data_IF_377649037467
#
_entry.id   IF_377649037467
#
_cell.length_a   1.000
_cell.length_b   1.000
_cell.length_c   1.000
_cell.angle_alpha   90.00
_cell.angle_beta   90.00
_cell.angle_gamma   90.00
#
_symmetry.space_group_name_H-M   'P 1'
#
loop_
_entity.id
_entity.type
_entity.pdbx_description
1 polymer ?
#
# COMPACT_ATOMS: atom_id res chain seq x y z
N UNK A 1 2.88 -11.09 21.10
CA UNK A 1 4.11 -10.26 21.70
C UNK A 1 4.72 -10.96 22.59
N UNK A 2 3.41 -11.55 23.74
CA UNK A 2 3.60 -13.11 25.05
C UNK A 2 4.59 -14.23 24.10
N UNK A 3 3.99 -14.49 23.15
CA UNK A 3 4.55 -15.47 22.59
C UNK A 3 6.07 -15.18 22.38
N UNK A 4 5.70 -13.82 21.35
CA UNK A 4 7.08 -13.94 20.35
C UNK A 4 8.13 -13.11 21.33
N UNK A 5 8.02 -12.69 22.52
CA UNK A 5 8.32 -12.77 24.04
C UNK A 5 9.18 -13.80 25.19
N UNK A 6 8.69 -15.39 24.21
CA UNK A 6 8.89 -15.84 25.45
C UNK A 6 8.30 -15.90 26.43
N UNK A 7 7.45 -15.02 27.44
CA UNK A 7 7.08 -14.50 28.64
C UNK A 7 5.59 -14.36 28.76
N UNK A 8 5.19 -14.72 30.23
CA UNK A 8 3.67 -14.65 30.01
C UNK A 8 3.18 -12.81 30.27
N UNK A 9 2.04 -12.63 29.92
CA UNK A 9 1.23 -11.35 29.75
C UNK A 9 1.53 -10.27 31.09
N UNK A 10 1.24 -11.40 32.35
CA UNK A 10 1.13 -10.35 33.27
C UNK A 10 2.74 -9.75 33.74
N UNK A 11 4.08 -10.62 33.35
CA UNK A 11 5.60 -10.37 32.93
C UNK A 11 5.57 -9.23 32.17
N UNK A 12 4.70 -9.17 30.75
CA UNK A 12 4.58 -7.69 30.13
C UNK A 12 3.66 -6.47 30.82
N UNK A 13 3.04 -6.80 31.44
CA UNK A 13 2.45 -5.64 31.95
C UNK A 13 2.49 -5.18 33.02
N UNK A 14 3.53 -6.14 34.23
CA UNK A 14 4.75 -5.57 35.20
C UNK A 14 6.00 -4.85 34.04
N UNK A 15 6.69 -4.97 33.03
CA UNK A 15 7.62 -4.50 32.84
C UNK A 15 6.99 -3.20 31.92
N UNK A 16 5.79 -3.06 31.63
CA UNK A 16 5.28 -1.52 30.74
C UNK A 16 4.81 -0.82 31.87
N UNK A 17 4.37 -0.94 33.41
CA UNK A 17 4.32 -0.09 34.64
C UNK A 17 5.80 0.32 35.19
N UNK A 18 6.51 -0.83 34.76
CA UNK A 18 7.99 -0.40 35.46
C UNK A 18 8.80 1.04 34.50
N UNK A 19 7.91 0.86 33.29
CA UNK A 19 8.62 2.27 32.13
C UNK A 19 7.59 3.26 32.60
N UNK A 20 6.74 3.16 33.10
CA UNK A 20 5.71 4.57 33.71
C UNK A 20 4.44 4.11 32.92
N UNK A 21 3.97 3.46 32.52
CA UNK A 21 2.58 3.34 32.17
C UNK A 21 1.72 2.61 32.94
N UNK A 22 0.45 3.25 33.10
CA UNK A 22 -0.57 2.64 34.03
C UNK A 22 -1.09 0.99 33.29
N UNK A 23 -0.50 0.37 32.31
CA UNK A 23 -0.81 -1.12 31.29
C UNK A 23 -0.51 -1.41 30.64
N UNK A 24 -0.39 -2.46 29.83
CA UNK A 24 -0.16 -2.73 28.19
C UNK A 24 -0.87 -1.67 27.42
N UNK A 25 -2.42 -1.64 27.66
CA UNK A 25 -3.53 -0.51 26.98
C UNK A 25 -2.58 0.79 26.22
N UNK A 26 -2.69 1.16 27.12
CA UNK A 26 -1.85 2.58 27.55
C UNK A 26 -0.55 2.64 26.77
N UNK A 27 0.26 1.84 27.36
CA UNK A 27 1.61 1.47 26.25
C UNK A 27 1.86 1.09 24.88
N UNK A 28 0.49 0.18 24.64
CA UNK A 28 0.17 0.15 23.11
C UNK A 28 -0.85 1.37 22.76
N UNK A 29 -1.08 2.14 23.25
CA UNK A 29 -1.97 3.51 22.92
C UNK A 29 -0.73 4.73 22.40
N UNK A 30 0.24 4.62 23.15
CA UNK A 30 1.73 5.54 23.15
C UNK A 30 2.35 5.26 21.88
N UNK A 31 2.64 3.54 21.41
CA UNK A 31 3.27 3.40 20.48
C UNK A 31 2.55 3.54 19.23
N UNK A 32 1.18 3.55 18.76
CA UNK A 32 0.07 3.72 18.26
C UNK A 32 -0.26 5.20 17.94
N UNK A 33 -0.03 6.10 18.58
CA UNK A 33 -0.10 7.59 18.44
C UNK A 33 1.45 7.88 17.50
N UNK A 34 1.67 7.91 16.21
CA UNK A 34 2.56 8.61 15.50
C UNK A 34 2.50 10.04 15.34
N UNK A 35 3.38 11.26 16.05
CA UNK A 35 3.43 11.88 15.76
C UNK A 35 3.01 12.20 14.25
N UNK A 36 2.60 13.55 14.14
CA UNK A 36 2.00 13.98 13.17
C UNK A 36 3.37 14.87 12.55
N UNK A 37 3.13 14.79 11.28
CA UNK A 37 4.02 15.43 10.46
C UNK A 37 4.12 17.04 10.88
N UNK A 38 5.64 17.43 10.86
CA UNK A 38 5.95 18.28 11.71
C UNK A 38 5.98 19.82 10.51
N UNK A 39 4.55 20.16 9.93
CA UNK A 39 4.25 20.93 9.29
C UNK A 39 3.76 21.64 9.22
N UNK A 40 3.79 23.25 9.09
CA UNK A 40 3.41 24.66 9.47
C UNK A 40 2.34 24.72 8.22
N UNK A 41 0.84 25.39 9.02
CA UNK A 41 0.61 25.72 7.82
C UNK A 41 -0.91 24.99 7.55
N UNK A 42 -0.94 24.00 7.89
CA UNK A 42 -2.42 22.48 8.20
C UNK A 42 -2.62 22.41 9.21
N UNK A 43 -3.94 21.80 9.06
CA UNK A 43 -4.62 21.55 9.94
C UNK A 43 -4.71 20.18 10.81
N UNK A 44 -4.70 19.31 11.99
CA UNK A 44 -4.43 17.93 12.42
C UNK A 44 -5.16 17.16 11.73
N UNK A 45 -6.32 17.14 10.87
CA UNK A 45 -6.75 16.32 9.92
C UNK A 45 -5.75 16.18 8.40
N UNK A 46 -5.50 16.80 8.17
CA UNK A 46 -4.86 17.54 7.34
C UNK A 46 -3.33 16.90 6.80
N UNK A 47 -2.99 16.99 8.28
CA UNK A 47 -1.56 16.27 9.07
C UNK A 47 -1.27 14.69 8.84
N UNK A 48 -2.71 14.46 9.47
CA UNK A 48 -2.65 12.85 9.93
C UNK A 48 -3.24 12.68 8.05
N UNK A 49 -3.68 12.92 7.30
CA UNK A 49 -3.88 12.70 5.97
C UNK A 49 -2.18 12.22 5.38
N UNK A 50 -1.85 13.25 5.51
CA UNK A 50 -0.05 13.53 5.20
C UNK A 50 0.32 12.40 5.51
N UNK A 51 0.80 12.47 6.92
CA UNK A 51 1.72 11.11 7.73
C UNK A 51 0.74 9.87 7.17
N UNK A 52 -0.29 9.29 6.50
CA UNK A 52 -0.74 8.11 6.68
C UNK A 52 -0.22 8.29 4.72
N UNK A 53 -0.36 9.14 3.95
CA UNK A 53 -0.22 8.74 2.87
C UNK A 53 1.48 8.51 2.58
N UNK A 54 2.61 9.33 3.51
CA UNK A 54 3.80 9.22 3.44
C UNK A 54 3.98 7.85 4.09
N UNK A 55 3.40 6.96 4.94
CA UNK A 55 3.67 5.75 5.50
C UNK A 55 3.26 4.81 4.52
N UNK A 56 2.35 4.91 3.76
CA UNK A 56 1.85 4.23 2.29
C UNK A 56 2.73 3.90 0.97
N UNK A 57 3.74 5.22 1.03
CA UNK A 57 4.45 5.15 -0.34
C UNK A 57 5.64 4.42 0.11
N UNK A 58 5.84 5.04 1.39
CA UNK A 58 7.25 4.15 1.57
C UNK A 58 6.97 2.62 2.13
N UNK A 59 5.83 1.73 2.44
CA UNK A 59 5.37 0.45 2.50
C UNK A 59 5.47 0.07 0.90
N UNK A 60 5.20 1.13 -0.14
CA UNK A 60 4.82 0.77 -1.57
C UNK A 60 6.63 0.14 -1.91
N UNK A 61 7.31 1.35 -1.80
CA UNK A 61 8.78 1.31 -2.19
C UNK A 61 9.48 0.21 -1.21
N UNK A 62 8.99 -0.26 -0.42
CA UNK A 62 10.15 -1.07 0.71
C UNK A 62 9.16 -2.80 -0.23
N UNK A 63 8.44 -3.02 -1.00
CA UNK A 63 7.66 -3.81 -0.92
C UNK A 63 8.06 -3.99 -2.34
N UNK A 64 8.53 -3.08 -3.23
CA UNK A 64 9.17 -3.38 -5.10
C UNK A 64 10.21 -4.57 -4.65
N UNK A 65 9.58 -5.06 -5.53
CA UNK A 65 10.30 -7.06 -5.72
C UNK A 65 11.21 -6.40 -7.45
N UNK A 66 12.55 -6.27 -7.27
CA UNK A 66 13.45 -6.16 -8.45
C UNK A 66 13.17 -7.19 -9.15
N UNK A 67 13.38 -8.58 -8.70
CA UNK A 67 12.75 -9.54 -9.42
C UNK A 67 10.95 -9.83 -10.35
N UNK A 68 10.51 -9.46 -9.46
CA UNK A 68 8.92 -8.94 -9.97
C UNK A 68 8.95 -8.46 -10.82
N UNK A 69 9.79 -6.87 -10.87
CA UNK A 69 9.72 -6.10 -11.85
C UNK A 69 10.71 -6.16 -13.22
N UNK A 70 11.23 -6.77 -13.22
CA UNK A 70 12.19 -7.86 -14.47
C UNK A 70 11.08 -8.79 -15.34
N UNK A 71 10.48 -9.15 -14.33
CA UNK A 71 9.59 -10.45 -15.09
C UNK A 71 8.49 -9.93 -15.93
N UNK A 72 7.62 -8.29 -14.84
CA UNK A 72 6.56 -7.62 -15.90
C UNK A 72 7.04 -6.94 -16.73
N UNK A 73 8.72 -6.69 -16.78
CA UNK A 73 8.98 -5.23 -18.18
C UNK A 73 9.15 -6.98 -19.39
N UNK A 74 9.73 -7.92 -18.44
CA UNK A 74 9.51 -9.19 -19.72
C UNK A 74 8.11 -9.45 -20.73
N UNK A 75 7.49 -9.79 -20.16
CA UNK A 75 6.11 -9.95 -20.34
C UNK A 75 5.50 -8.88 -20.81
N UNK A 76 5.83 -7.90 -20.57
CA UNK A 76 5.39 -6.83 -21.00
C UNK A 76 6.28 -6.10 -22.99
N UNK A 77 7.08 -6.73 -22.77
CA UNK A 77 7.71 -6.36 -23.92
C UNK A 77 7.63 -7.61 -24.68
N UNK A 78 7.46 -8.75 -24.34
CA UNK A 78 7.16 -10.15 -25.39
C UNK A 78 5.95 -10.47 -25.85
N UNK A 79 4.86 -9.62 -24.84
CA UNK A 79 3.45 -9.47 -24.98
C UNK A 79 2.75 -8.79 -26.75
N UNK A 80 1.76 -9.89 -27.49
CA UNK A 80 1.74 -9.19 -28.59
C UNK A 80 -0.07 -8.51 -28.69
N UNK A 81 -0.25 -8.88 -27.01
CA UNK A 81 -1.42 -7.72 -26.92
C UNK A 81 -1.60 -7.27 -25.37
N UNK A 82 -1.49 -6.70 -24.99
CA UNK A 82 -2.06 -6.11 -23.67
C UNK A 82 -3.18 -5.50 -22.89
N UNK A 83 -3.91 -5.94 -22.19
CA UNK A 83 -5.48 -5.64 -22.12
C UNK A 83 -5.29 -5.37 -20.17
N UNK A 84 -5.65 -4.15 -20.28
CA UNK A 84 -6.12 -3.73 -18.97
C UNK A 84 -7.67 -3.41 -18.30
N UNK A 85 -7.93 -4.23 -16.75
CA UNK A 85 -8.99 -3.89 -16.77
C UNK A 85 -8.66 -2.98 -15.25
N UNK A 86 -9.60 -2.05 -15.21
CA UNK A 86 -9.92 -1.39 -13.96
C UNK A 86 -11.49 -0.79 -13.73
N UNK A 87 -11.32 -0.54 -12.61
CA UNK A 87 -12.38 -0.02 -12.02
C UNK A 87 -12.83 1.05 -10.75
N UNK A 88 -13.61 2.04 -10.66
CA UNK A 88 -13.26 3.31 -9.96
C UNK A 88 -12.42 4.04 -9.80
N UNK A 89 -11.54 4.02 -9.20
CA UNK A 89 -10.28 5.29 -9.03
C UNK A 89 -9.13 4.45 -9.76
N UNK A 90 -9.06 2.79 -9.56
CA UNK A 90 -7.61 2.57 -10.54
C UNK A 90 -7.96 2.87 -12.30
N UNK A 91 -8.94 3.04 -12.40
CA UNK A 91 -8.99 3.69 -13.94
C UNK A 91 -7.94 4.89 -14.27
N UNK A 92 -7.69 5.67 -13.65
CA UNK A 92 -6.77 6.66 -13.92
C UNK A 92 -5.41 6.48 -14.20
N UNK A 93 -4.68 5.19 -13.00
CA UNK A 93 -3.92 4.68 -13.08
C UNK A 93 -3.61 3.59 -14.57
N UNK A 94 -4.88 3.07 -14.51
CA UNK A 94 -4.54 2.23 -15.80
C UNK A 94 -4.65 2.98 -16.88
N UNK A 95 -5.29 3.88 -17.42
CA UNK A 95 -5.43 5.23 -18.49
C UNK A 95 -4.03 5.57 -18.70
N UNK A 96 -3.12 6.20 -17.14
CA UNK A 96 -1.86 6.54 -17.92
C UNK A 96 -1.34 5.61 -18.03
N UNK A 97 -1.08 4.71 -17.27
CA UNK A 97 -0.31 3.05 -18.15
C UNK A 97 -0.56 2.27 -19.09
N UNK A 98 -1.59 2.87 -20.04
CA UNK A 98 -2.38 2.57 -21.15
C UNK A 98 -1.71 3.40 -22.03
N UNK A 99 -1.69 4.72 -21.38
CA UNK A 99 -0.74 6.03 -22.77
C UNK A 99 0.90 5.83 -22.35
N UNK A 100 1.42 5.42 -21.46
CA UNK A 100 2.46 5.10 -21.09
C UNK A 100 3.91 4.06 -22.00
N UNK A 101 2.53 2.91 -22.50
CA UNK A 101 2.88 1.74 -22.65
C UNK A 101 2.60 1.94 -24.35
N UNK A 102 1.52 2.53 -25.16
CA UNK A 102 1.36 2.88 -26.44
C UNK A 102 2.47 3.58 -26.88
N UNK A 103 2.85 4.37 -25.71
CA UNK A 103 4.29 5.34 -26.06
C UNK A 103 5.16 4.31 -26.59
N UNK A 104 5.07 3.19 -25.81
CA UNK A 104 6.34 2.12 -26.71
C UNK A 104 6.15 1.48 -27.43
N UNK A 105 5.01 2.01 -28.12
CA UNK A 105 4.42 0.87 -29.75
C UNK A 105 3.95 -0.16 -28.97
N UNK A 106 3.68 -0.26 -27.70
CA UNK A 106 2.55 -1.46 -27.28
C UNK A 106 1.70 -1.40 -27.43
N UNK A 107 0.20 -2.43 -28.05
CA UNK A 107 -0.49 -2.73 -29.10
C UNK A 107 -1.88 -2.99 -26.65
N UNK A 108 -2.30 -1.30 -26.61
CA UNK A 108 -2.64 -2.06 -25.55
C UNK A 108 -3.82 -1.58 -25.27
N UNK A 109 -5.03 -2.04 -24.97
CA UNK A 109 -6.97 -1.78 -24.55
C UNK A 109 -7.06 -2.22 -23.24
N UNK A 110 -8.13 -0.69 -22.97
CA UNK A 110 -8.38 -0.72 -21.23
C UNK A 110 -9.95 -0.75 -21.28
N UNK A 111 -10.46 -1.92 -20.48
CA UNK A 111 -11.81 -2.36 -20.53
C UNK A 111 -11.97 -1.90 -18.66
N UNK A 112 -12.91 -0.95 -18.80
CA UNK A 112 -13.50 -0.25 -17.55
C UNK A 112 -14.86 -0.74 -17.26
N UNK A 113 -15.86 -1.33 -18.44
CA UNK A 113 -16.96 -1.60 -17.55
C UNK A 113 -17.10 -3.32 -17.51
N UNK A 114 -18.38 -3.31 -16.39
CA UNK A 114 -17.97 -4.49 -15.94
C UNK A 114 -18.63 -5.61 -17.09
N UNK A 115 -19.45 -5.67 -17.96
CA UNK A 115 -19.37 -6.64 -18.98
C UNK A 115 -18.48 -7.02 -19.76
N UNK A 116 -17.49 -6.21 -20.03
CA UNK A 116 -16.40 -6.22 -20.82
C UNK A 116 -15.41 -7.26 -20.32
N UNK A 117 -15.65 -7.00 -19.38
CA UNK A 117 -14.54 -7.59 -17.60
C UNK A 117 -15.02 -9.09 -17.58
N UNK A 118 -16.15 -9.55 -17.40
CA UNK A 118 -17.22 -10.77 -17.18
C UNK A 118 -16.55 -11.39 -18.39
N UNK A 119 -16.61 -10.96 -19.65
CA UNK A 119 -16.97 -11.40 -21.29
C UNK A 119 -15.12 -12.27 -20.75
N UNK A 120 -13.94 -11.76 -20.78
CA UNK A 120 -12.66 -11.80 -20.77
C UNK A 120 -12.60 -12.86 -19.56
N UNK A 121 -13.32 -12.61 -18.65
CA UNK A 121 -12.71 -14.17 -17.14
C UNK A 121 -13.35 -15.14 -17.46
N UNK A 122 -13.88 -15.05 -18.92
CA UNK A 122 -14.66 -16.95 -19.21
C UNK A 122 -14.01 -17.52 -19.72
N UNK A 123 -12.58 -17.12 -20.34
CA UNK A 123 -11.87 -17.55 -21.36
C UNK A 123 -10.66 -18.18 -19.63
#
# INVERSE_FOLDING_TARGET
MAELAHCSLSTINRTVRKKGFSGYAEFRYSIKEKPLPNINGFSNEVLAAIGKNEEELLRTIHNISAPAIEQAVRAIDQADEIILFARGLSTHAAAEMMKKLQLFHKPVTLHDDYKYMTYYASF
#
